data_IF_752819681381
#
_entry.id   IF_752819681381
#
_cell.length_a   1.000
_cell.length_b   1.000
_cell.length_c   1.000
_cell.angle_alpha   90.00
_cell.angle_beta   90.00
_cell.angle_gamma   90.00
#
_symmetry.space_group_name_H-M   'P 1'
#
loop_
_entity.id
_entity.type
_entity.pdbx_description
1 polymer ?
#
# COMPACT_ATOMS: atom_id res chain seq x y z
N UNK A 1 0.83 -26.36 7.14
CA UNK A 1 2.21 -25.82 7.13
C UNK A 1 2.48 -24.69 6.80
N UNK A 2 2.76 -23.74 7.37
CA UNK A 2 2.98 -22.17 6.83
C UNK A 2 4.04 -22.17 6.81
N UNK A 3 4.75 -22.21 5.51
CA UNK A 3 6.07 -21.53 4.81
C UNK A 3 6.10 -20.07 4.55
N UNK A 4 7.35 -19.79 5.50
CA UNK A 4 7.79 -18.54 5.39
C UNK A 4 8.94 -18.64 4.54
N UNK A 5 8.34 -18.49 2.73
CA UNK A 5 8.88 -18.35 1.75
C UNK A 5 9.64 -17.41 1.13
N UNK A 6 10.06 -16.06 1.99
CA UNK A 6 10.48 -14.88 1.58
C UNK A 6 10.80 -13.97 2.69
N UNK A 7 11.78 -14.10 3.27
CA UNK A 7 12.26 -12.96 4.14
C UNK A 7 13.03 -11.75 3.17
N UNK A 8 12.03 -10.86 2.82
CA UNK A 8 12.15 -10.02 1.49
C UNK A 8 12.62 -9.14 2.91
N UNK A 9 13.82 -8.06 2.71
CA UNK A 9 14.51 -6.87 2.85
C UNK A 9 13.76 -5.94 2.46
N UNK A 10 12.79 -5.87 2.83
CA UNK A 10 12.12 -4.62 2.54
C UNK A 10 11.91 -3.28 2.94
N UNK A 11 12.71 -3.07 3.91
CA UNK A 11 12.64 -2.05 4.54
C UNK A 11 13.99 -1.56 5.49
N UNK A 12 14.64 -0.53 6.07
CA UNK A 12 15.69 -0.09 6.61
C UNK A 12 15.21 0.05 8.14
N UNK A 13 13.97 -0.12 8.64
CA UNK A 13 13.44 0.20 9.63
C UNK A 13 12.28 -1.12 10.01
N UNK A 14 12.11 -0.90 11.01
CA UNK A 14 10.40 -1.30 11.63
C UNK A 14 9.42 -1.37 10.89
N UNK A 15 9.29 -2.40 10.12
CA UNK A 15 7.85 -2.20 9.49
C UNK A 15 6.32 -1.81 10.80
N UNK A 16 5.80 -0.52 10.23
CA UNK A 16 4.24 -1.27 11.53
C UNK A 16 3.53 -1.41 11.10
N UNK A 17 2.56 -1.47 9.66
CA UNK A 17 1.87 -1.78 9.01
C UNK A 17 1.80 -2.44 7.48
N UNK A 18 1.20 -3.29 7.08
CA UNK A 18 0.63 -3.77 6.01
C UNK A 18 -0.69 -4.15 5.89
N UNK A 19 -1.11 -3.78 4.70
CA UNK A 19 -2.70 -3.62 4.07
C UNK A 19 -2.42 -4.50 2.93
N UNK A 20 -3.57 -4.90 2.44
CA UNK A 20 -3.75 -5.78 0.97
C UNK A 20 -4.83 -4.67 0.20
N UNK A 21 -4.55 -4.89 -0.85
CA UNK A 21 -5.62 -4.37 -2.04
C UNK A 21 -6.85 -4.59 -2.05
N UNK A 22 -7.59 -4.43 -2.40
CA UNK A 22 -9.05 -5.21 -3.49
C UNK A 22 -8.52 -6.18 -4.40
N UNK A 23 -9.09 -7.26 -3.84
CA UNK A 23 -8.39 -8.56 -5.06
C UNK A 23 -9.05 -8.04 -6.50
N UNK A 24 -9.38 -6.78 -7.06
CA UNK A 24 -10.02 -6.28 -7.93
C UNK A 24 -8.66 -5.99 -9.12
N UNK A 25 -7.82 -5.73 -8.12
CA UNK A 25 -6.54 -4.97 -9.04
C UNK A 25 -5.27 -5.77 -8.50
N UNK A 26 -6.21 -7.03 -8.56
CA UNK A 26 -4.99 -8.31 -8.30
C UNK A 26 -4.27 -8.44 -6.82
N UNK A 27 -3.09 -8.91 -6.80
CA UNK A 27 -2.46 -9.67 -5.35
C UNK A 27 -1.52 -8.58 -4.92
N UNK A 28 -2.04 -7.21 -4.68
CA UNK A 28 -1.22 -6.25 -4.30
C UNK A 28 -1.02 -6.21 -3.38
N UNK A 29 -0.03 -6.01 -2.27
CA UNK A 29 0.49 -5.51 -0.66
C UNK A 29 0.66 -4.15 -0.50
N UNK A 30 0.40 -3.11 0.65
CA UNK A 30 1.82 -1.93 0.88
C UNK A 30 2.02 -2.55 2.21
N UNK A 31 3.29 -1.92 2.51
CA UNK A 31 3.81 -1.96 3.63
C UNK A 31 4.58 -0.57 4.17
N UNK A 32 4.49 -0.29 5.30
CA UNK A 32 4.94 1.32 5.67
C UNK A 32 5.85 0.97 7.11
N UNK A 33 6.67 1.74 6.76
CA UNK A 33 7.72 1.88 8.00
C UNK A 33 8.54 3.14 8.87
N UNK A 34 9.20 2.50 9.93
CA UNK A 34 9.67 3.88 10.59
C UNK A 34 10.81 4.49 9.68
N UNK A 35 11.38 3.80 8.67
CA UNK A 35 12.48 4.45 7.82
C UNK A 35 11.87 5.59 6.68
N UNK A 36 10.48 5.96 6.87
CA UNK A 36 10.21 6.91 6.76
C UNK A 36 9.63 7.01 5.17
N UNK A 37 9.41 5.38 5.06
CA UNK A 37 8.66 4.84 3.52
C UNK A 37 7.47 3.95 3.79
N UNK A 38 6.61 4.06 2.66
CA UNK A 38 6.02 3.03 1.97
C UNK A 38 6.10 2.06 0.80
N UNK A 39 5.82 0.95 0.85
CA UNK A 39 6.55 0.02 -0.58
C UNK A 39 5.11 -0.79 -1.39
N UNK A 40 5.42 -0.73 -2.14
CA UNK A 40 4.27 -0.95 -3.09
C UNK A 40 4.52 -2.78 -3.32
N UNK A 41 3.94 -3.94 -3.47
CA UNK A 41 4.02 -5.36 -3.86
C UNK A 41 3.18 -6.20 -4.45
N UNK A 42 3.56 -6.85 -5.59
CA UNK A 42 2.96 -7.66 -6.28
C UNK A 42 3.15 -8.60 -6.09
N UNK A 43 2.08 -9.83 -5.49
CA UNK A 43 2.82 -11.70 -6.15
C UNK A 43 2.21 -11.55 -7.73
N UNK A 44 3.50 -12.56 -8.11
CA UNK A 44 3.57 -13.00 -9.45
C UNK A 44 3.77 -14.61 -9.13
N UNK A 45 2.61 -15.12 -9.47
CA UNK A 45 2.52 -16.83 -9.81
C UNK A 45 3.12 -17.06 -11.04
N UNK A 46 4.43 -18.01 -10.87
CA UNK A 46 5.38 -18.79 -11.54
C UNK A 46 4.06 -19.85 -12.37
N UNK A 47 3.75 -19.69 -13.68
CA UNK A 47 3.63 -21.00 -14.11
C UNK A 47 4.94 -21.92 -14.52
N UNK A 48 5.14 -22.37 -13.44
CA UNK A 48 6.46 -23.89 -13.59
C UNK A 48 6.25 -24.65 -14.32
N UNK A 49 6.02 -24.95 -15.10
CA UNK A 49 6.29 -26.53 -16.12
C UNK A 49 6.87 -27.74 -15.59
N UNK A 50 7.81 -27.25 -14.52
CA UNK A 50 8.48 -28.76 -14.15
C UNK A 50 9.09 -28.58 -12.75
N UNK A 51 8.52 -29.73 -11.83
CA UNK A 51 8.81 -29.70 -10.45
C UNK A 51 9.11 -28.99 -9.45
N UNK A 52 8.32 -27.38 -9.41
CA UNK A 52 8.88 -26.67 -8.71
C UNK A 52 6.98 -25.83 -8.59
N UNK A 53 5.85 -26.61 -8.24
CA UNK A 53 4.58 -25.86 -8.10
C UNK A 53 4.69 -25.36 -6.49
N UNK A 54 4.47 -24.53 -7.11
CA UNK A 54 3.41 -23.10 -6.30
C UNK A 54 4.28 -22.02 -5.42
N UNK A 55 5.63 -21.71 -5.88
CA UNK A 55 6.45 -20.48 -5.36
C UNK A 55 5.96 -19.11 -5.77
N UNK A 56 5.31 -18.72 -5.22
CA UNK A 56 4.42 -17.00 -4.97
C UNK A 56 5.76 -16.96 -5.06
N UNK A 57 6.13 -15.57 -6.10
CA UNK A 57 7.11 -13.93 -5.27
C UNK A 57 6.64 -12.82 -5.38
N UNK A 58 6.97 -12.48 -4.28
CA UNK A 58 7.05 -10.87 -4.22
C UNK A 58 7.57 -9.98 -5.19
N UNK A 59 7.29 -9.24 -5.49
CA UNK A 59 8.33 -8.03 -6.83
C UNK A 59 8.06 -6.65 -5.62
N UNK A 60 9.02 -5.80 -5.40
CA UNK A 60 8.77 -4.42 -5.19
C UNK A 60 8.47 -3.46 -5.97
N UNK A 61 6.65 -2.97 -5.92
CA UNK A 61 6.76 -1.88 -7.61
C UNK A 61 7.50 -0.64 -7.67
N UNK A 62 7.29 -0.41 -6.27
CA UNK A 62 7.74 1.18 -5.43
C UNK A 62 7.65 1.31 -4.63
N UNK A 63 8.07 2.47 -4.32
CA UNK A 63 8.59 3.41 -2.64
C UNK A 63 8.59 4.43 -3.02
N UNK A 64 7.43 4.51 -2.06
CA UNK A 64 7.00 6.25 -1.51
C UNK A 64 7.84 6.70 -0.34
N UNK A 65 8.70 7.34 -0.95
CA UNK A 65 9.30 8.45 -0.36
C UNK A 65 9.06 10.19 0.51
N UNK A 66 7.87 10.46 0.02
CA UNK A 66 7.50 11.84 0.25
C UNK A 66 7.54 12.25 1.75
N UNK A 67 7.37 11.01 2.75
CA UNK A 67 7.04 11.52 4.11
C UNK A 67 8.19 11.78 4.99
N UNK A 68 8.71 12.49 5.61
CA UNK A 68 9.40 13.22 6.01
C UNK A 68 9.98 12.87 7.52
N UNK A 69 8.83 11.83 8.24
CA UNK A 69 9.27 11.28 8.90
C UNK A 69 8.43 9.90 9.23
N UNK A 70 9.08 9.07 10.25
CA UNK A 70 7.78 7.81 10.08
C UNK A 70 6.64 7.45 10.03
N UNK A 71 6.39 6.28 9.02
CA UNK A 71 5.16 6.35 8.62
C UNK A 71 4.28 5.32 9.08
N UNK A 72 2.86 5.77 10.42
CA UNK A 72 2.37 5.36 10.91
C UNK A 72 1.45 4.32 10.36
N UNK A 73 0.80 4.75 9.70
CA UNK A 73 -0.31 3.69 9.13
C UNK A 73 -0.30 3.70 7.65
N UNK A 74 -1.25 2.66 6.82
CA UNK A 74 -0.83 2.64 5.45
C UNK A 74 -2.64 2.00 5.13
N UNK A 75 -2.98 2.59 4.14
CA UNK A 75 -4.56 1.85 3.57
C UNK A 75 -5.15 2.01 2.73
N UNK A 76 -5.43 1.29 1.87
CA UNK A 76 -5.81 1.33 0.47
C UNK A 76 -7.53 1.63 0.91
N UNK A 77 -7.65 2.61 -0.55
CA UNK A 77 -9.05 3.21 -0.48
C UNK A 77 -10.28 2.12 -1.42
N UNK A 78 -11.18 2.19 -0.44
CA UNK A 78 -12.35 1.39 -1.29
C UNK A 78 -12.65 1.08 -2.55
N UNK A 79 -12.00 0.03 -3.48
CA UNK A 79 -12.12 -0.01 -5.05
C UNK A 79 -12.92 0.46 -5.83
N UNK A 80 -14.21 1.40 -5.56
CA UNK A 80 -14.73 2.29 -5.60
C UNK A 80 -14.69 3.66 -6.45
N UNK A 81 -13.37 3.88 -5.46
CA UNK A 81 -12.64 5.45 -5.91
C UNK A 81 -11.29 5.14 -6.28
N UNK A 82 -11.13 3.77 -7.09
CA UNK A 82 -9.65 3.51 -7.77
C UNK A 82 -9.00 2.96 -7.15
N UNK A 83 -7.39 2.60 -7.23
CA UNK A 83 -6.46 1.81 -6.96
C UNK A 83 -6.06 3.29 -5.62
N UNK A 84 -6.00 3.70 -4.89
CA UNK A 84 -5.48 4.44 -3.70
C UNK A 84 -5.30 3.82 -2.91
N UNK A 85 -3.77 4.83 -2.25
CA UNK A 85 -3.21 4.02 -1.23
C UNK A 85 -3.07 5.66 -0.14
N UNK A 86 -3.51 5.50 0.69
CA UNK A 86 -3.54 6.40 2.15
C UNK A 86 -2.15 6.18 3.08
N UNK A 87 -1.51 6.83 3.38
CA UNK A 87 -0.48 6.97 4.36
C UNK A 87 -0.42 8.07 5.42
N UNK A 88 -0.42 7.90 6.64
CA UNK A 88 -0.21 8.77 7.73
C UNK A 88 1.42 8.97 8.34
N UNK A 89 1.84 9.85 8.67
CA UNK A 89 3.19 10.21 9.07
C UNK A 89 3.28 10.73 10.95
N UNK A 90 3.73 10.60 11.38
CA UNK A 90 4.24 11.33 12.61
C UNK A 90 4.02 12.20 12.72
N UNK A 91 4.89 13.13 11.93
CA UNK A 91 4.57 14.45 11.52
C UNK A 91 3.11 15.02 11.17
N UNK A 92 2.26 14.38 11.53
CA UNK A 92 0.72 14.96 11.10
C UNK A 92 0.67 15.10 9.42
N UNK A 93 1.16 14.63 9.01
CA UNK A 93 0.86 14.45 7.61
C UNK A 93 0.30 13.18 6.55
N UNK A 94 -0.51 13.62 6.28
CA UNK A 94 -1.34 12.28 5.50
C UNK A 94 -1.26 12.77 3.93
N UNK A 95 -0.95 11.76 3.50
CA UNK A 95 -0.72 11.77 1.83
C UNK A 95 -1.89 10.28 1.06
N UNK A 96 -2.46 10.78 0.39
CA UNK A 96 -2.99 9.89 -0.85
C UNK A 96 -2.25 10.24 -2.21
N UNK A 97 -2.17 8.43 -2.54
CA UNK A 97 -1.75 8.33 -3.32
C UNK A 97 -2.66 7.40 -4.89
N UNK A 98 -2.97 7.68 -5.75
CA UNK A 98 -3.03 7.14 -6.93
C UNK A 98 -2.30 6.14 -7.68
N UNK A 99 -2.66 5.05 -8.31
CA UNK A 99 -1.86 4.47 -9.55
C UNK A 99 -2.82 4.87 -10.48
N UNK A 100 -2.26 5.96 -11.32
CA UNK A 100 -2.92 5.84 -12.82
C UNK A 100 -3.50 4.89 -13.84
N UNK A 101 -2.74 3.58 -13.35
CA UNK A 101 -2.71 2.57 -14.26
C UNK A 101 -2.72 1.27 -13.70
N UNK A 102 -3.72 0.87 -13.10
CA UNK A 102 -3.95 -0.15 -12.40
C UNK A 102 -2.74 -1.78 -12.62
N UNK A 103 -2.18 -1.49 -13.62
CA UNK A 103 -1.76 -2.88 -14.83
C UNK A 103 0.10 -2.36 -14.19
N UNK A 104 0.13 -1.23 -14.50
CA UNK A 104 1.87 -0.35 -13.71
C UNK A 104 1.69 0.21 -12.42
N UNK A 105 1.85 -0.99 -11.54
CA UNK A 105 2.01 -0.43 -9.87
C UNK A 105 3.49 0.22 -9.64
N UNK A 106 3.95 0.90 -10.72
CA UNK A 106 5.20 0.79 -10.48
C UNK A 106 5.13 2.75 -9.91
N UNK A 107 3.92 3.27 -10.91
CA UNK A 107 3.78 4.73 -11.13
C UNK A 107 2.71 4.79 -9.57
N UNK A 108 3.10 5.94 -8.80
CA UNK A 108 1.69 6.30 -8.29
C UNK A 108 2.01 8.06 -8.00
N UNK A 109 0.73 8.81 -8.24
CA UNK A 109 0.96 9.50 -8.29
C UNK A 109 0.37 10.60 -6.83
N UNK A 110 1.39 11.66 -6.31
CA UNK A 110 0.61 11.95 -5.05
C UNK A 110 -0.64 13.41 -5.45
N UNK A 111 -1.66 12.91 -4.99
CA UNK A 111 -2.85 13.67 -5.22
C UNK A 111 -3.34 14.36 -4.35
N UNK A 112 -3.36 14.41 -2.72
CA UNK A 112 -3.31 15.11 -1.81
C UNK A 112 -2.02 15.03 -0.85
N UNK A 113 -1.86 16.20 -0.23
CA UNK A 113 -1.23 16.28 1.00
C UNK A 113 -1.97 17.01 1.84
N UNK A 114 -2.35 16.36 3.43
CA UNK A 114 -3.19 16.90 4.33
C UNK A 114 -1.82 17.01 5.56
N UNK A 115 -2.02 18.39 6.24
CA UNK A 115 -1.42 18.50 7.36
C UNK A 115 -2.67 18.37 8.39
N UNK A 116 -2.05 18.21 9.67
CA UNK A 116 -2.75 17.59 10.92
C UNK A 116 -1.63 18.40 11.79
N UNK A 117 -3.05 19.18 12.82
CA UNK A 117 -2.19 19.58 13.73
C UNK A 117 -1.34 18.91 14.86
N UNK A 118 -1.50 17.51 14.82
CA UNK A 118 -1.02 16.60 15.72
C UNK A 118 -0.96 15.08 15.13
N UNK A 119 0.46 14.92 15.59
CA UNK A 119 0.72 13.40 15.16
C UNK A 119 -0.40 12.50 14.87
N UNK A 120 -0.09 11.94 13.12
CA UNK A 120 -1.11 10.85 13.05
C UNK A 120 -0.41 9.33 13.67
N UNK A 121 -1.63 8.52 13.97
CA UNK A 121 -0.77 7.14 14.79
C UNK A 121 -2.14 5.97 13.75
N UNK A 122 -2.75 6.28 12.95
CA UNK A 122 -3.73 5.69 12.49
C UNK A 122 -4.97 6.09 11.66
N UNK A 123 -4.96 5.78 10.59
CA UNK A 123 -6.28 5.96 9.62
C UNK A 123 -7.31 4.82 9.23
N UNK A 124 -8.42 5.37 8.74
CA UNK A 124 -9.08 4.60 8.28
C UNK A 124 -10.31 5.05 7.22
N UNK A 125 -10.25 4.65 6.09
CA UNK A 125 -11.47 4.98 4.92
C UNK A 125 -12.57 4.67 5.61
N UNK A 126 -13.87 5.43 5.21
CA UNK A 126 -15.16 5.29 4.99
C UNK A 126 -15.74 4.18 3.77
N UNK A 127 -15.85 2.87 3.70
CA UNK A 127 -16.13 2.06 3.24
C UNK A 127 -17.63 2.31 2.35
N UNK A 128 -18.41 3.21 2.86
CA UNK A 128 -19.75 3.47 2.16
C UNK A 128 -19.25 3.94 0.98
N UNK A 129 -20.19 3.62 -0.32
CA UNK A 129 -20.18 4.36 -1.30
C UNK A 129 -20.95 5.90 -0.22
N UNK A 130 -20.56 6.93 -0.71
CA UNK A 130 -21.34 8.43 -0.80
C UNK A 130 -22.50 8.29 -1.74
N UNK A 131 -23.99 7.70 -1.32
CA UNK A 131 -24.66 8.13 -2.04
C UNK A 131 -24.72 9.35 -2.86
N UNK A 132 -24.58 9.69 -3.70
CA UNK A 132 -25.11 11.12 -4.51
C UNK A 132 -26.38 11.81 -3.72
N UNK A 133 -26.74 12.74 -2.70
CA UNK A 133 -27.95 13.27 -2.68
C UNK A 133 -28.82 13.08 -3.67
N UNK A 134 -30.42 12.31 -3.43
CA UNK A 134 -30.77 12.22 -4.94
C UNK A 134 -31.47 13.70 -5.08
N UNK A 135 -30.88 14.41 -6.20
CA UNK A 135 -31.92 16.00 -6.75
C UNK A 135 -33.20 15.81 -6.29
#
# INVERSE_FOLDING_TARGET
RFVIDSSLQTHSGSVWRVTWAHPEFGQVLASCSFDRTAAVWEEIVGESNDKQRGQSHWIKRTTLVDSRTSVTDVKFAPKHMGLMLTTCSADGVVRIYEAPDVMNLSQWSLQHEISCKLSCSCISWNPSRSDSPSR
#
